data_IF_218123561973
#
_entry.id   IF_218123561973
#
_cell.length_a   1.000
_cell.length_b   1.000
_cell.length_c   1.000
_cell.angle_alpha   90.00
_cell.angle_beta   90.00
_cell.angle_gamma   90.00
#
_symmetry.space_group_name_H-M   'P 1'
#
loop_
_entity.id
_entity.type
_entity.pdbx_description
1 polymer ?
#
# COMPACT_ATOMS: atom_id res chain seq x y z
N UNK A 1 -20.46 -13.19 46.04
CA UNK A 1 -19.65 -13.08 45.18
C UNK A 1 -19.18 -13.64 44.52
N UNK A 2 -19.35 -15.20 44.40
CA UNK A 2 -18.55 -16.44 42.73
C UNK A 2 -19.06 -15.50 41.43
N UNK A 3 -20.59 -15.00 41.56
CA UNK A 3 -20.55 -14.11 40.19
C UNK A 3 -19.85 -13.10 39.64
N UNK A 4 -19.80 -11.83 40.78
CA UNK A 4 -18.77 -11.01 40.63
C UNK A 4 -17.22 -10.87 40.42
N UNK A 5 -16.90 -12.39 40.43
CA UNK A 5 -15.70 -12.67 39.93
C UNK A 5 -15.62 -13.17 38.64
N UNK A 6 -16.46 -13.82 38.13
CA UNK A 6 -16.67 -14.49 36.75
C UNK A 6 -16.76 -13.17 35.61
N UNK A 7 -18.00 -12.30 36.36
CA UNK A 7 -17.97 -11.10 35.55
C UNK A 7 -16.76 -10.18 35.62
N UNK A 8 -15.89 -10.35 36.13
CA UNK A 8 -14.51 -9.65 36.28
C UNK A 8 -13.68 -9.94 35.36
N UNK A 9 -13.38 -11.55 35.52
CA UNK A 9 -12.28 -12.74 35.26
C UNK A 9 -13.07 -12.31 33.25
N UNK A 10 -14.09 -12.19 32.73
CA UNK A 10 -14.47 -12.24 31.57
C UNK A 10 -13.98 -10.36 30.97
N UNK A 11 -14.42 -9.46 31.72
CA UNK A 11 -13.54 -8.23 31.03
C UNK A 11 -12.29 -8.16 31.30
N UNK A 12 -11.50 -8.67 31.61
CA UNK A 12 -10.01 -8.59 31.64
C UNK A 12 -9.54 -9.36 30.10
N UNK A 13 -10.27 -11.05 29.82
CA UNK A 13 -9.97 -11.82 28.60
C UNK A 13 -10.28 -10.98 27.50
N UNK A 14 -12.14 -9.99 27.54
CA UNK A 14 -12.05 -8.99 26.32
C UNK A 14 -11.22 -7.67 25.95
N UNK A 15 -10.69 -7.32 27.44
CA UNK A 15 -9.84 -6.12 27.31
C UNK A 15 -8.36 -6.79 26.27
N UNK A 16 -8.16 -7.95 26.86
CA UNK A 16 -6.54 -8.47 26.67
C UNK A 16 -6.18 -8.69 25.18
N UNK A 17 -7.64 -9.54 24.50
CA UNK A 17 -8.25 -9.66 23.01
C UNK A 17 -8.16 -8.16 22.16
N UNK A 18 -8.82 -7.56 22.65
CA UNK A 18 -8.75 -5.82 22.05
C UNK A 18 -7.79 -5.51 21.65
N UNK A 19 -6.94 -5.41 22.70
CA UNK A 19 -5.64 -4.82 23.04
C UNK A 19 -4.63 -5.64 21.59
N UNK A 20 -4.43 -6.73 21.80
CA UNK A 20 -3.95 -7.61 20.80
C UNK A 20 -4.46 -7.81 19.37
N UNK A 21 -5.57 -7.57 19.24
CA UNK A 21 -5.95 -6.89 18.03
C UNK A 21 -5.40 -5.58 16.80
N UNK A 22 -5.78 -4.61 18.07
CA UNK A 22 -5.29 -3.04 17.93
C UNK A 22 -3.65 -3.02 17.50
N UNK A 23 -2.56 -3.98 18.45
CA UNK A 23 -1.45 -4.30 18.04
C UNK A 23 -0.75 -4.65 16.94
N UNK A 24 -1.53 -5.78 16.70
CA UNK A 24 -1.47 -6.50 15.05
C UNK A 24 -1.62 -5.78 13.80
N UNK A 25 -3.23 -4.61 13.81
CA UNK A 25 -3.35 -3.58 13.27
C UNK A 25 -2.23 -2.69 12.83
N UNK A 26 -1.87 -2.41 14.13
CA UNK A 26 -0.59 -1.26 14.22
C UNK A 26 0.97 -2.01 13.08
N UNK A 27 0.60 -2.99 13.48
CA UNK A 27 1.89 -3.67 13.01
C UNK A 27 1.58 -3.96 11.60
N UNK A 28 0.82 -4.71 10.71
CA UNK A 28 0.53 -4.81 9.67
C UNK A 28 0.26 -3.16 8.96
N UNK A 29 -0.02 -1.98 9.47
CA UNK A 29 -0.12 -0.78 8.96
C UNK A 29 1.48 -0.59 8.55
N UNK A 30 2.19 -0.41 10.10
CA UNK A 30 3.29 -0.09 9.82
C UNK A 30 4.70 -0.95 8.43
N UNK A 31 4.12 -2.58 8.59
CA UNK A 31 4.76 -2.93 7.54
C UNK A 31 4.14 -2.41 6.01
N UNK A 32 3.09 -2.15 5.54
CA UNK A 32 2.47 -2.06 4.12
C UNK A 32 3.00 -0.22 4.10
N UNK A 33 3.32 0.54 4.90
CA UNK A 33 3.68 1.76 5.04
C UNK A 33 5.37 1.80 4.35
N UNK A 34 5.88 0.77 5.25
CA UNK A 34 7.47 0.70 5.10
C UNK A 34 8.02 0.59 3.20
N UNK A 35 6.56 -0.73 3.00
CA UNK A 35 6.57 -1.05 1.13
C UNK A 35 6.57 0.42 0.47
N UNK A 36 5.79 1.22 1.19
CA UNK A 36 5.25 2.31 0.35
C UNK A 36 6.70 3.62 0.20
N UNK A 37 7.12 3.77 1.42
CA UNK A 37 8.48 4.29 1.54
C UNK A 37 9.60 3.67 0.89
N UNK A 38 9.74 2.63 1.16
CA UNK A 38 10.88 1.66 -0.42
C UNK A 38 10.37 2.66 -1.86
N UNK A 39 8.95 1.86 -2.17
CA UNK A 39 8.76 2.61 -3.28
C UNK A 39 8.86 3.78 -3.66
N UNK A 40 8.36 5.31 -2.70
CA UNK A 40 8.95 6.26 -3.01
C UNK A 40 10.51 6.48 -2.68
N UNK A 41 11.16 5.94 -2.11
CA UNK A 41 12.15 6.55 -2.81
C UNK A 41 13.05 5.46 -3.79
N UNK A 42 12.92 4.72 -4.20
CA UNK A 42 13.20 3.95 -5.84
C UNK A 42 12.28 5.10 -6.37
N UNK A 43 11.50 5.59 -6.71
CA UNK A 43 11.17 6.32 -7.99
C UNK A 43 11.66 7.48 -7.64
N UNK A 44 12.35 8.25 -6.37
CA UNK A 44 13.18 9.28 -6.07
C UNK A 44 14.46 9.26 -6.75
N UNK A 45 15.34 8.06 -6.78
CA UNK A 45 16.54 8.24 -7.35
C UNK A 45 16.43 7.58 -8.58
N UNK A 46 15.34 7.57 -9.31
CA UNK A 46 15.18 6.81 -10.88
C UNK A 46 15.20 5.35 -11.69
N UNK A 47 14.78 4.57 -10.04
CA UNK A 47 14.63 3.32 -9.92
C UNK A 47 12.76 2.73 -10.31
N UNK A 48 12.98 2.82 -11.61
CA UNK A 48 11.31 1.94 -11.57
C UNK A 48 10.79 0.72 -11.34
N UNK A 49 12.39 -0.19 -11.44
CA UNK A 49 12.30 -1.14 -11.08
C UNK A 49 12.12 -1.85 -9.85
N UNK A 50 12.83 -0.87 -8.92
CA UNK A 50 12.76 -0.75 -6.79
C UNK A 50 11.17 -0.49 -6.86
N UNK A 51 10.62 0.99 -7.97
CA UNK A 51 9.16 0.45 -7.48
C UNK A 51 8.44 0.18 -7.47
N UNK A 52 8.68 -0.66 -8.29
CA UNK A 52 7.86 -2.36 -9.00
C UNK A 52 7.82 -3.01 -8.11
N UNK A 53 9.22 -3.09 -7.51
CA UNK A 53 8.96 -4.28 -6.17
C UNK A 53 8.07 -4.55 -5.45
N UNK A 54 7.07 -3.39 -5.21
CA UNK A 54 6.29 -3.14 -4.50
C UNK A 54 4.67 -4.01 -4.30
N UNK A 55 5.02 -3.88 -5.77
CA UNK A 55 3.33 -5.05 -6.88
C UNK A 55 3.90 -6.59 -6.44
N UNK A 56 3.40 -7.08 -6.85
CA UNK A 56 2.82 -8.45 -6.80
C UNK A 56 3.38 -8.84 -8.27
N UNK A 57 4.69 -10.18 -8.42
CA UNK A 57 5.06 -9.98 -9.70
C UNK A 57 4.28 -11.26 -10.52
N UNK A 58 3.34 -10.71 -10.90
CA UNK A 58 2.43 -11.75 -11.52
C UNK A 58 1.44 -11.39 -12.35
N UNK A 59 0.84 -12.38 -13.35
CA UNK A 59 0.26 -12.47 -14.85
C UNK A 59 -1.26 -11.38 -13.68
N UNK A 60 -1.36 -11.79 -12.91
CA UNK A 60 -2.71 -11.24 -12.00
C UNK A 60 -2.83 -10.19 -11.17
N UNK A 61 -1.85 -9.33 -11.53
CA UNK A 61 -2.00 -7.90 -11.30
C UNK A 61 -2.58 -7.17 -12.13
N UNK A 62 -3.41 -6.07 -10.99
CA UNK A 62 -4.53 -5.35 -11.81
C UNK A 62 -3.97 -4.08 -11.14
N UNK A 63 -3.49 -3.10 -13.02
CA UNK A 63 -3.33 -1.59 -12.71
C UNK A 63 -4.41 -0.60 -13.28
N UNK A 64 -5.19 -0.09 -12.96
CA UNK A 64 -5.74 1.11 -13.34
C UNK A 64 -5.89 2.09 -12.98
N UNK A 65 -6.07 3.12 -14.56
CA UNK A 65 -5.45 4.38 -14.33
C UNK A 65 -6.19 4.95 -15.27
N UNK A 66 -7.45 6.06 -14.79
CA UNK A 66 -8.57 6.53 -15.24
C UNK A 66 -9.07 5.61 -16.23
N UNK A 67 -9.73 4.99 -16.79
CA UNK A 67 -10.17 4.10 -18.46
C UNK A 67 -9.64 2.91 -18.37
N UNK A 68 -8.13 3.18 -18.20
CA UNK A 68 -7.00 1.82 -18.74
C UNK A 68 -7.10 0.94 -17.62
N UNK A 69 -7.37 -0.15 -18.28
CA UNK A 69 -6.72 -1.62 -16.89
C UNK A 69 -5.49 -2.62 -17.86
N UNK A 70 -4.94 -2.46 -17.01
CA UNK A 70 -3.45 -2.94 -17.50
C UNK A 70 -3.48 -4.29 -16.64
N UNK A 71 -3.54 -5.37 -16.75
CA UNK A 71 -2.99 -7.04 -16.28
C UNK A 71 -1.48 -7.37 -16.28
N UNK A 72 -1.12 -7.99 -15.37
CA UNK A 72 0.03 -8.47 -14.92
C UNK A 72 1.64 -7.49 -14.52
N UNK A 73 2.41 -7.70 -14.13
CA UNK A 73 3.41 -7.68 -13.09
C UNK A 73 4.32 -6.50 -14.69
N UNK A 74 4.04 -7.23 -15.79
CA UNK A 74 5.68 -6.74 -16.81
C UNK A 74 4.77 -5.56 -17.29
N UNK A 75 3.36 -5.81 -17.86
CA UNK A 75 2.80 -4.96 -18.67
C UNK A 75 2.87 -3.62 -17.93
N UNK A 76 2.73 -3.93 -16.89
CA UNK A 76 2.28 -2.50 -15.84
C UNK A 76 4.09 -1.92 -15.56
N UNK A 77 5.17 -2.71 -15.27
CA UNK A 77 6.37 -1.96 -15.69
C UNK A 77 6.51 -1.30 -16.90
N UNK A 78 6.47 -1.82 -17.96
CA UNK A 78 6.52 -1.32 -19.28
C UNK A 78 5.86 -0.07 -19.22
N UNK A 79 4.30 0.04 -19.16
CA UNK A 79 3.57 1.30 -18.88
C UNK A 79 4.83 2.57 -18.05
N UNK A 80 4.85 2.23 -16.95
CA UNK A 80 5.83 3.03 -15.97
C UNK A 80 7.04 3.98 -17.17
N UNK A 81 7.77 2.52 -17.70
CA UNK A 81 8.96 3.12 -17.95
C UNK A 81 8.82 3.59 -19.44
N UNK A 82 7.23 3.36 -20.25
CA UNK A 82 7.47 4.09 -21.19
C UNK A 82 7.11 5.33 -20.92
N UNK A 83 5.87 5.73 -19.57
CA UNK A 83 5.35 6.81 -19.28
C UNK A 83 6.70 7.73 -18.53
N UNK A 84 7.10 7.68 -18.00
CA UNK A 84 8.17 8.12 -17.15
C UNK A 84 9.57 7.29 -17.31
N UNK A 85 9.77 8.14 -18.74
CA UNK A 85 11.19 8.16 -19.34
C UNK A 85 12.85 8.92 -19.01
N UNK A 86 12.30 9.99 -18.30
CA UNK A 86 13.01 10.81 -17.77
C UNK A 86 12.91 11.40 -16.36
N UNK A 87 13.92 11.56 -15.76
CA UNK A 87 14.01 12.52 -14.37
C UNK A 87 13.10 13.64 -14.46
N UNK A 88 13.03 14.08 -15.40
CA UNK A 88 12.07 15.32 -16.03
C UNK A 88 10.61 14.92 -15.66
N UNK A 89 10.34 13.94 -16.71
CA UNK A 89 9.01 13.03 -16.31
C UNK A 89 8.66 12.59 -15.00
N UNK A 90 9.67 11.84 -14.23
CA UNK A 90 9.36 11.17 -12.62
C UNK A 90 9.24 12.13 -11.92
N UNK A 91 9.86 13.30 -11.62
CA UNK A 91 9.70 14.23 -10.35
C UNK A 91 10.02 13.95 -9.29
N UNK A 92 9.76 14.16 -8.22
CA UNK A 92 10.03 13.76 -6.60
C UNK A 92 8.78 13.02 -6.12
N UNK A 93 8.09 11.72 -6.41
CA UNK A 93 7.01 11.60 -5.93
C UNK A 93 6.75 11.25 -4.18
N UNK A 94 5.58 11.95 -3.68
CA UNK A 94 5.30 12.11 -2.58
C UNK A 94 3.54 11.18 -2.40
N UNK A 95 3.71 10.20 -1.82
CA UNK A 95 2.46 9.97 -0.51
C UNK A 95 2.12 10.47 0.58
N UNK A 96 0.56 10.52 0.68
CA UNK A 96 -0.10 11.34 1.76
C UNK A 96 -1.26 10.88 1.84
N UNK A 97 -1.91 11.48 2.77
CA UNK A 97 -3.07 11.20 3.33
C UNK A 97 -3.13 9.66 3.35
N UNK A 98 -2.64 8.81 4.00
CA UNK A 98 -2.63 7.23 4.19
C UNK A 98 -3.52 7.40 4.90
N UNK A 99 -4.62 6.41 4.48
CA UNK A 99 -5.66 5.66 5.15
C UNK A 99 -5.44 3.97 4.80
N UNK A 100 -4.90 3.21 6.38
CA UNK A 100 -4.87 1.69 6.09
C UNK A 100 -6.02 1.36 6.97
N UNK A 101 -6.78 0.26 6.35
CA UNK A 101 -8.15 -0.37 6.37
C UNK A 101 -7.59 -1.76 6.42
N UNK A 102 -7.43 -2.27 7.38
CA UNK A 102 -6.50 -3.59 8.06
C UNK A 102 -7.82 -5.06 7.43
N UNK A 103 -7.85 -5.85 6.47
CA UNK A 103 -9.37 -6.99 6.12
C UNK A 103 -9.18 -8.04 7.25
N UNK A 104 -7.98 -8.22 6.94
CA UNK A 104 -7.34 -9.58 7.71
C UNK A 104 -5.81 -9.31 8.18
N UNK A 105 -5.10 -10.80 8.52
CA UNK A 105 -3.98 -10.45 8.69
C UNK A 105 -3.13 -10.52 7.91
N UNK A 106 -3.45 -10.88 6.36
CA UNK A 106 -2.70 -11.10 5.19
C UNK A 106 -3.52 -9.74 4.27
N UNK A 107 -4.42 -9.18 4.14
CA UNK A 107 -4.94 -8.46 3.49
C UNK A 107 -5.61 -7.09 4.26
N UNK A 108 -4.96 -6.12 3.02
CA UNK A 108 -5.28 -4.52 3.84
C UNK A 108 -5.77 -3.75 2.30
N UNK A 109 -6.52 -2.74 2.40
CA UNK A 109 -6.52 -2.03 1.50
C UNK A 109 -6.19 -0.17 2.04
N UNK A 110 -5.79 0.30 1.49
CA UNK A 110 -4.91 1.74 1.72
C UNK A 110 -5.28 3.11 0.28
N UNK A 111 -6.05 3.69 1.41
CA UNK A 111 -6.92 4.67 0.66
C UNK A 111 -5.27 6.12 0.81
N UNK A 112 -5.14 6.80 -0.59
CA UNK A 112 -3.75 7.98 -0.15
C UNK A 112 -4.34 8.82 -1.41
N UNK A 113 -3.19 9.94 -1.33
CA UNK A 113 -3.31 10.75 -2.04
C UNK A 113 -1.10 10.45 -2.63
N UNK A 114 -0.98 10.41 -4.37
CA UNK A 114 0.29 10.62 -4.74
C UNK A 114 0.23 12.36 -5.42
N UNK A 115 1.24 12.72 -5.37
CA UNK A 115 2.32 13.84 -6.22
C UNK A 115 3.26 13.60 -6.58
N UNK A 116 3.45 13.95 -8.21
CA UNK A 116 4.39 14.77 -8.09
C UNK A 116 5.28 16.09 -8.25
N UNK A 117 6.10 16.48 -7.56
CA UNK A 117 6.80 17.63 -8.26
C UNK A 117 7.98 17.30 -8.76
N UNK A 118 7.34 18.70 -10.22
CA UNK A 118 8.36 18.64 -11.57
C UNK A 118 8.85 19.90 -11.49
N UNK A 119 9.80 20.32 -12.56
CA UNK A 119 10.04 21.73 -12.88
C UNK A 119 8.76 22.16 -13.65
N UNK A 120 7.98 21.83 -14.28
CA UNK A 120 7.33 22.64 -14.98
C UNK A 120 5.66 22.15 -14.48
N UNK A 121 5.39 21.52 -13.58
CA UNK A 121 4.05 20.92 -13.45
C UNK A 121 4.15 20.43 -12.08
N UNK A 122 2.84 19.92 -11.16
CA UNK A 122 2.70 18.98 -10.16
C UNK A 122 1.85 17.91 -10.31
N UNK A 123 1.62 17.12 -11.14
CA UNK A 123 0.69 16.17 -11.30
C UNK A 123 0.27 15.41 -10.02
N UNK A 124 -1.02 15.31 -9.54
CA UNK A 124 -1.39 14.88 -8.46
C UNK A 124 -2.97 13.80 -8.93
N UNK A 125 -3.47 13.01 -7.58
CA UNK A 125 -4.17 12.12 -7.71
C UNK A 125 -4.47 11.48 -6.21
N UNK A 126 -5.57 10.56 -6.72
CA UNK A 126 -5.93 9.65 -5.78
C UNK A 126 -5.44 8.21 -5.86
N UNK A 127 -5.43 7.25 -5.13
CA UNK A 127 -5.50 5.98 -4.96
C UNK A 127 -5.95 4.77 -4.32
N UNK A 128 -6.18 3.73 -4.37
CA UNK A 128 -6.76 2.86 -3.21
C UNK A 128 -6.06 1.67 -3.50
N UNK A 129 -4.87 0.64 -3.09
CA UNK A 129 -4.10 -0.05 -3.02
C UNK A 129 -4.96 -0.91 -2.23
N UNK A 130 -4.82 -2.50 -3.30
CA UNK A 130 -5.07 -3.18 -2.40
C UNK A 130 -3.91 -4.08 -2.11
N UNK A 131 -3.63 -4.78 -0.77
CA UNK A 131 -2.49 -5.55 -0.30
C UNK A 131 -2.57 -6.71 0.06
N UNK A 132 -1.57 -7.91 -0.33
CA UNK A 132 -1.63 -9.04 0.07
C UNK A 132 0.03 -9.16 0.81
N UNK A 133 -0.57 -10.02 2.05
CA UNK A 133 0.94 -10.73 2.62
C UNK A 133 0.86 -11.96 1.63
N UNK A 134 2.47 -11.95 1.23
CA UNK A 134 2.89 -12.91 0.32
C UNK A 134 4.06 -13.33 0.97
N UNK A 135 4.37 -14.70 0.20
CA UNK A 135 6.03 -15.11 1.40
C UNK A 135 7.03 -14.44 1.55
N UNK A 136 7.45 -13.21 0.56
CA UNK A 136 8.12 -12.23 0.45
C UNK A 136 7.74 -10.91 1.27
N UNK A 137 6.57 -10.80 1.43
CA UNK A 137 6.07 -9.90 2.42
C UNK A 137 4.66 -9.17 1.63
N UNK A 138 4.38 -8.38 2.22
CA UNK A 138 3.33 -7.06 1.69
C UNK A 138 3.48 -6.57 0.07
N UNK A 139 2.26 -7.13 -0.41
CA UNK A 139 2.62 -6.35 -2.24
C UNK A 139 1.21 -6.51 -2.47
N UNK A 140 1.15 -4.78 -3.00
CA UNK A 140 0.43 -4.31 -4.47
C UNK A 140 -0.12 -5.39 -4.91
N UNK A 141 -1.74 -6.09 -4.94
CA UNK A 141 -2.41 -6.84 -6.63
C UNK A 141 -3.16 -5.85 -6.97
N UNK A 142 -4.05 -5.00 -6.69
CA UNK A 142 -4.52 -4.87 -7.50
C UNK A 142 -4.16 -2.38 -7.14
N UNK A 143 -3.81 -1.80 -7.70
CA UNK A 143 -4.12 -0.42 -7.75
C UNK A 143 -5.24 0.25 -9.09
N UNK A 144 -5.49 1.08 -7.86
CA UNK A 144 -6.56 2.32 -8.93
C UNK A 144 -6.14 3.68 -8.61
N UNK A 145 -5.26 4.57 -9.49
CA UNK A 145 -5.45 5.36 -9.34
C UNK A 145 -6.16 6.55 -10.43
N UNK A 146 -6.11 7.80 -10.09
CA UNK A 146 -6.47 8.76 -10.78
C UNK A 146 -6.60 9.63 -10.91
#
# INVERSE_FOLDING_TARGET
>A
MKIIVLLLISLLFAASIAAQSDSQKTKISAEIRKVMDDQSAAWNRGDIDGFMAGYWRSEKLTFISGTDVTRGWQPTLDRYKKGYDSRAKMGVLTFSDLEFTILAKDAAVVLGSWSLARDKDNPHGKFTLTFRKMKEGWRIIMDHTS
#
